data_IF_626062106455
#
_entry.id   IF_626062106455
#
_cell.length_a   1.000
_cell.length_b   1.000
_cell.length_c   1.000
_cell.angle_alpha   90.00
_cell.angle_beta   90.00
_cell.angle_gamma   90.00
#
_symmetry.space_group_name_H-M   'P 1'
#
loop_
_entity.id
_entity.type
_entity.pdbx_description
1 polymer ?
#
# COMPACT_ATOMS: atom_id res chain seq x y z
N UNK A 1 -30.99 13.69 15.40
CA UNK A 1 -29.61 14.00 15.03
C UNK A 1 -28.94 13.40 15.98
N UNK A 2 -28.83 12.92 17.49
CA UNK A 2 -27.64 12.33 17.96
C UNK A 2 -27.07 10.91 18.17
N UNK A 3 -28.01 10.05 18.14
CA UNK A 3 -27.63 8.69 17.89
C UNK A 3 -27.29 8.57 16.60
N UNK A 4 -27.37 8.81 15.42
CA UNK A 4 -26.97 8.89 14.11
C UNK A 4 -25.39 9.33 13.78
N UNK A 5 -25.20 10.20 14.54
CA UNK A 5 -23.91 10.71 14.73
C UNK A 5 -23.38 9.79 15.49
N UNK A 6 -23.27 8.90 16.55
CA UNK A 6 -22.78 8.43 17.46
C UNK A 6 -22.79 7.02 17.10
N UNK A 7 -23.82 6.66 15.95
CA UNK A 7 -23.54 5.17 15.20
C UNK A 7 -22.42 5.64 13.94
N UNK A 8 -22.30 7.14 13.10
CA UNK A 8 -21.66 7.13 12.37
C UNK A 8 -19.84 7.36 12.58
N UNK A 9 -19.64 7.81 14.09
CA UNK A 9 -18.51 7.57 14.71
C UNK A 9 -18.65 6.37 15.03
N UNK A 10 -18.93 5.36 15.73
CA UNK A 10 -18.50 4.11 16.01
C UNK A 10 -17.96 3.31 14.64
N UNK A 11 -18.67 3.47 13.85
CA UNK A 11 -18.16 2.98 11.90
C UNK A 11 -17.13 3.63 11.90
N UNK A 12 -16.82 4.69 11.81
CA UNK A 12 -15.68 5.39 11.63
C UNK A 12 -14.23 4.56 12.52
N UNK A 13 -14.38 4.68 13.54
CA UNK A 13 -13.36 4.35 14.76
C UNK A 13 -13.34 2.68 14.03
N UNK A 14 -14.36 2.13 14.13
CA UNK A 14 -14.09 0.31 13.50
C UNK A 14 -12.98 0.45 12.02
N UNK A 15 -13.14 1.23 11.12
CA UNK A 15 -12.77 1.20 10.02
C UNK A 15 -11.58 1.36 10.37
N UNK A 16 -11.05 2.59 10.91
CA UNK A 16 -9.42 2.86 11.66
C UNK A 16 -9.22 2.06 12.38
N UNK A 17 -9.26 1.23 13.19
CA UNK A 17 -9.00 0.14 13.91
C UNK A 17 -8.72 -1.29 12.86
N UNK A 18 -9.71 -1.79 12.04
CA UNK A 18 -9.45 -2.32 11.24
C UNK A 18 -8.31 -2.68 10.19
N UNK A 19 -8.07 -1.18 10.03
CA UNK A 19 -6.98 -0.92 9.21
C UNK A 19 -5.37 -1.20 9.65
N UNK A 20 -5.70 -0.74 10.83
CA UNK A 20 -4.01 -0.40 11.74
C UNK A 20 -3.83 -2.34 12.17
N UNK A 21 -5.08 -3.22 12.68
CA UNK A 21 -5.17 -4.42 12.62
C UNK A 21 -4.73 -5.41 11.49
N UNK A 22 -5.03 -4.99 9.91
CA UNK A 22 -4.23 -5.55 9.49
C UNK A 22 -2.70 -5.15 8.73
N UNK A 23 -2.67 -3.50 9.00
CA UNK A 23 -1.41 -3.29 8.99
C UNK A 23 -0.20 -4.31 9.85
N UNK A 24 -0.89 -3.97 11.20
CA UNK A 24 -0.22 -4.98 11.89
C UNK A 24 -0.12 -6.49 12.15
N UNK A 25 -0.98 -7.44 11.28
CA UNK A 25 -1.10 -8.65 11.12
C UNK A 25 0.37 -8.75 9.90
N UNK A 26 0.38 -8.07 8.94
CA UNK A 26 1.33 -7.94 7.42
C UNK A 26 2.34 -7.81 7.65
N UNK A 27 2.43 -6.52 8.69
CA UNK A 27 4.14 -6.87 9.35
C UNK A 27 4.45 -8.32 10.67
N UNK A 28 3.60 -8.89 10.96
CA UNK A 28 3.99 -10.21 12.20
C UNK A 28 3.77 -11.00 10.87
N UNK A 29 3.51 -11.27 9.50
CA UNK A 29 3.59 -11.85 8.17
C UNK A 29 5.32 -11.78 7.75
N UNK A 30 5.52 -11.04 7.62
CA UNK A 30 7.08 -10.16 7.40
C UNK A 30 8.04 -10.71 8.26
N UNK A 31 7.90 -10.61 9.99
CA UNK A 31 8.40 -10.89 10.50
C UNK A 31 8.60 -12.56 10.85
N UNK A 32 7.47 -13.20 10.29
CA UNK A 32 7.49 -14.71 10.37
C UNK A 32 8.09 -14.99 8.94
N UNK A 33 8.20 -14.80 7.80
CA UNK A 33 9.09 -14.75 6.71
C UNK A 33 10.52 -14.77 7.27
N UNK A 34 11.08 -13.71 7.75
CA UNK A 34 12.51 -13.55 8.62
C UNK A 34 12.66 -14.62 9.39
N UNK A 35 12.11 -15.07 10.79
CA UNK A 35 12.43 -15.81 11.32
C UNK A 35 12.57 -17.17 10.93
N UNK A 36 11.63 -17.40 9.78
CA UNK A 36 11.40 -18.94 9.04
C UNK A 36 12.64 -18.77 8.13
N UNK A 37 13.34 -17.84 7.86
CA UNK A 37 14.10 -17.96 6.88
C UNK A 37 13.34 -17.94 5.06
N UNK A 38 12.05 -17.98 5.55
CA UNK A 38 11.26 -18.36 3.93
C UNK A 38 11.27 -16.54 3.14
N UNK A 39 11.60 -17.21 2.14
CA UNK A 39 11.74 -16.60 1.17
C UNK A 39 10.47 -16.65 -0.18
N UNK A 40 9.16 -15.44 0.30
CA UNK A 40 8.36 -15.76 -0.64
C UNK A 40 8.22 -15.88 -2.37
N UNK A 41 7.25 -16.11 -3.12
CA UNK A 41 7.31 -15.67 -4.53
C UNK A 41 7.09 -13.64 -4.40
N UNK A 42 7.32 -13.39 -5.48
CA UNK A 42 6.67 -12.01 -5.68
C UNK A 42 5.52 -11.58 -5.58
N UNK A 43 5.17 -12.10 -6.08
CA UNK A 43 3.49 -12.21 -5.93
C UNK A 43 3.04 -12.35 -4.54
N UNK A 44 3.40 -13.02 -3.62
CA UNK A 44 2.90 -13.19 -2.38
C UNK A 44 3.35 -12.25 -1.40
N UNK A 45 4.81 -11.84 -1.83
CA UNK A 45 5.77 -10.56 -0.90
C UNK A 45 4.67 -9.47 -1.35
N UNK A 46 4.19 -9.33 -2.67
CA UNK A 46 3.81 -7.98 -3.00
C UNK A 46 2.47 -7.79 -2.15
N UNK A 47 1.62 -8.69 -2.21
CA UNK A 47 0.25 -9.14 -1.84
C UNK A 47 -0.23 -8.68 -0.09
N UNK A 48 0.88 -8.94 0.30
CA UNK A 48 1.10 -8.88 2.08
C UNK A 48 1.58 -6.94 2.04
N UNK A 49 2.86 -6.95 1.32
CA UNK A 49 3.61 -5.65 1.03
C UNK A 49 3.11 -4.63 0.60
N UNK A 50 1.95 -4.56 -0.20
CA UNK A 50 1.17 -3.39 -0.21
C UNK A 50 0.27 -2.83 1.24
N UNK A 51 -0.10 -4.05 1.92
CA UNK A 51 -0.53 -3.94 3.19
C UNK A 51 0.71 -3.44 4.55
N UNK A 52 1.57 -4.15 4.04
CA UNK A 52 2.90 -3.59 4.95
C UNK A 52 3.52 -2.53 4.89
N UNK A 53 3.29 -2.06 3.58
CA UNK A 53 4.02 -0.38 2.94
C UNK A 53 3.40 0.76 3.96
N UNK A 54 2.51 0.65 4.57
CA UNK A 54 1.36 1.64 5.11
C UNK A 54 0.46 2.52 4.12
N UNK A 55 0.64 1.88 3.01
CA UNK A 55 0.29 3.22 2.37
C UNK A 55 -1.69 3.22 2.18
N UNK A 56 -2.33 1.83 2.28
CA UNK A 56 -3.65 1.80 2.94
C UNK A 56 -3.98 2.64 4.32
N UNK A 57 -2.96 2.78 4.42
CA UNK A 57 -3.54 3.50 6.50
C UNK A 57 -3.16 4.77 5.80
N UNK A 58 -2.06 5.17 5.30
CA UNK A 58 -1.94 6.43 4.91
C UNK A 58 -2.92 7.37 4.21
N UNK A 59 -3.54 6.43 3.46
CA UNK A 59 -4.62 7.16 1.70
C UNK A 59 -5.95 7.10 3.34
N UNK A 60 -6.37 6.21 4.03
CA UNK A 60 -7.16 6.40 4.89
C UNK A 60 -7.03 7.64 6.20
N UNK A 61 -5.87 8.10 6.87
CA UNK A 61 -5.96 9.21 7.59
C UNK A 61 -5.50 10.58 6.36
N UNK A 62 -5.73 10.20 5.10
CA UNK A 62 -5.64 11.32 4.18
C UNK A 62 -6.94 12.05 3.56
N UNK A 63 -7.79 10.72 3.62
CA UNK A 63 -9.19 10.94 2.73
C UNK A 63 -9.87 11.27 3.95
N UNK A 64 -9.53 10.94 5.17
CA UNK A 64 -10.53 11.17 6.46
C UNK A 64 -10.02 12.66 6.71
N UNK A 65 -8.77 12.55 7.21
CA UNK A 65 -8.15 14.18 7.79
C UNK A 65 -8.73 15.17 7.07
N UNK A 66 -8.37 15.38 5.86
CA UNK A 66 -8.91 16.15 4.79
C UNK A 66 -10.81 16.69 4.91
N UNK A 67 -11.16 16.01 5.00
CA UNK A 67 -12.17 16.09 5.39
C UNK A 67 -13.37 16.28 6.59
N UNK A 68 -12.03 16.30 7.72
CA UNK A 68 -12.44 16.83 9.06
C UNK A 68 -13.87 15.35 9.66
N UNK A 69 -13.86 14.79 8.59
CA UNK A 69 -15.35 13.80 9.40
C UNK A 69 -15.02 12.71 8.61
N UNK A 70 -15.24 11.63 9.08
CA UNK A 70 -15.45 9.98 8.38
C UNK A 70 -17.34 9.93 8.08
N UNK A 71 -17.49 10.35 6.98
CA UNK A 71 -18.96 10.50 6.49
C UNK A 71 -19.14 9.05 5.92
N UNK A 72 -20.75 9.26 4.83
CA UNK A 72 -20.62 7.78 4.05
C UNK A 72 -20.22 8.35 3.06
N UNK A 73 -20.17 9.35 2.48
CA UNK A 73 -19.42 9.89 1.12
C UNK A 73 -17.74 10.01 1.09
N UNK A 74 -16.66 9.84 2.03
CA UNK A 74 -15.83 9.77 2.16
C UNK A 74 -15.44 8.14 2.44
N UNK A 75 -16.00 7.17 2.76
CA UNK A 75 -16.19 5.98 2.82
C UNK A 75 -16.23 5.00 1.28
N UNK A 76 -17.56 6.22 0.57
CA UNK A 76 -17.57 5.76 -0.38
C UNK A 76 -16.38 6.27 -1.36
N UNK A 77 -16.00 7.34 -1.51
CA UNK A 77 -14.88 7.80 -1.66
C UNK A 77 -13.73 6.49 -1.77
N UNK A 78 -13.54 6.66 -0.33
CA UNK A 78 -12.03 5.54 0.23
C UNK A 78 -12.46 3.82 -1.22
N UNK A 79 -13.39 3.71 -0.94
CA UNK A 79 -14.41 2.34 -2.00
C UNK A 79 -13.65 2.81 -3.25
N UNK A 80 -13.95 3.99 -3.71
CA UNK A 80 -13.95 4.15 -5.33
C UNK A 80 -12.45 4.59 -5.52
N UNK A 81 -11.71 4.58 -4.50
CA UNK A 81 -10.27 5.23 -4.76
C UNK A 81 -9.08 3.42 -4.36
N UNK A 82 -10.21 2.23 -3.83
CA UNK A 82 -9.29 1.20 -3.79
C UNK A 82 -8.14 1.01 -4.77
N UNK A 83 -8.33 0.95 -6.34
CA UNK A 83 -7.06 0.92 -7.37
C UNK A 83 -6.10 1.73 -7.07
N UNK A 84 -6.30 2.86 -6.72
CA UNK A 84 -5.58 4.29 -6.77
C UNK A 84 -4.70 3.64 -5.47
N UNK A 85 -5.38 3.66 -4.59
CA UNK A 85 -4.88 3.01 -3.11
C UNK A 85 -3.71 2.20 -3.31
N UNK A 86 -4.27 0.54 -3.94
CA UNK A 86 -3.49 -0.01 -4.20
C UNK A 86 -2.21 -0.16 -5.01
N UNK A 87 -2.45 0.54 -5.74
CA UNK A 87 -1.39 1.09 -7.25
C UNK A 87 0.01 1.91 -6.28
N UNK A 88 -0.33 2.92 -5.48
CA UNK A 88 0.44 3.70 -4.72
C UNK A 88 0.92 2.95 -3.54
N UNK A 89 0.30 2.11 -2.77
CA UNK A 89 1.04 1.35 -1.94
C UNK A 89 1.88 0.25 -2.37
N UNK A 90 2.16 0.08 -3.72
CA UNK A 90 2.63 -0.74 -4.86
C UNK A 90 3.57 -0.15 -4.89
N UNK A 91 3.84 1.26 -5.32
CA UNK A 91 4.74 2.14 -5.66
C UNK A 91 5.60 2.43 -4.81
N UNK A 92 4.91 2.69 -3.09
CA UNK A 92 5.67 3.11 -1.95
C UNK A 92 6.41 1.71 -1.72
N UNK A 93 6.13 0.82 -1.58
CA UNK A 93 6.61 -0.62 -1.56
C UNK A 93 7.94 -0.55 -2.33
N UNK A 94 7.80 -0.44 -3.30
CA UNK A 94 8.85 -1.38 -4.82
C UNK A 94 9.78 -0.13 -4.55
N UNK A 95 9.54 1.43 -4.46
CA UNK A 95 10.25 2.56 -4.09
C UNK A 95 11.27 1.94 -2.52
N UNK A 96 10.73 1.70 -1.81
CA UNK A 96 11.73 1.43 -0.14
C UNK A 96 12.54 0.71 -0.56
N UNK A 97 12.01 -0.71 -1.07
CA UNK A 97 12.52 -2.14 -1.34
C UNK A 97 13.84 -1.70 -2.43
N UNK A 98 13.53 -0.74 -3.18
CA UNK A 98 14.88 -0.51 -3.91
C UNK A 98 15.84 -0.04 -3.21
N UNK A 99 15.34 1.53 -2.54
CA UNK A 99 16.31 2.51 -1.81
C UNK A 99 16.70 1.65 -0.43
N UNK A 100 16.07 0.74 0.36
CA UNK A 100 16.84 -0.12 1.46
C UNK A 100 17.72 -1.42 1.19
N UNK A 101 17.25 -2.03 -0.28
CA UNK A 101 18.07 -3.28 -0.44
C UNK A 101 19.54 -3.45 0.40
N UNK A 102 20.26 -2.40 0.09
CA UNK A 102 22.20 -2.61 0.86
C UNK A 102 21.91 -2.71 1.69
N UNK A 103 20.93 -2.03 3.23
CA UNK A 103 20.85 -1.78 4.35
C UNK A 103 20.14 -3.00 4.79
N UNK A 104 19.16 -3.75 4.00
CA UNK A 104 18.43 -5.04 4.22
C UNK A 104 19.13 -6.23 4.35
N UNK A 105 20.21 -6.13 2.96
CA UNK A 105 20.75 -7.29 3.35
C UNK A 105 22.05 -7.51 4.06
N UNK A 106 22.53 -6.13 4.82
CA UNK A 106 23.62 -5.71 5.93
C UNK A 106 22.61 -6.43 7.39
N UNK A 107 21.62 -6.37 7.55
CA UNK A 107 21.24 -6.63 8.34
C UNK A 107 20.09 -8.28 8.62
N UNK A 108 20.80 -8.88 7.55
CA UNK A 108 19.86 -10.43 7.19
C UNK A 108 18.39 -10.71 6.88
N UNK A 109 18.19 -9.26 6.68
CA UNK A 109 16.48 -9.53 5.90
C UNK A 109 16.91 -10.30 4.76
N UNK A 110 15.57 -11.33 4.69
CA UNK A 110 15.58 -11.95 3.34
C UNK A 110 14.26 -11.84 2.30
N UNK A 111 13.72 -10.60 2.88
CA UNK A 111 12.35 -10.83 1.92
C UNK A 111 12.37 -9.15 1.07
N UNK A 112 13.04 -8.74 0.32
CA UNK A 112 12.36 -7.89 -0.66
C UNK A 112 12.37 -8.26 -1.83
N UNK A 113 11.52 -7.08 -2.60
CA UNK A 113 11.21 -7.47 -4.09
C UNK A 113 11.79 -7.92 -4.82
N UNK A 114 12.78 -7.61 -4.66
CA UNK A 114 14.17 -7.39 -5.82
C UNK A 114 15.12 -9.30 -5.50
N UNK A 115 15.05 -9.40 -4.12
CA UNK A 115 14.87 -10.63 -3.58
C UNK A 115 14.21 -11.93 -3.89
N UNK A 116 13.06 -11.74 -3.56
CA UNK A 116 12.12 -12.32 -3.99
C UNK A 116 12.05 -12.89 -5.94
N UNK A 117 11.75 -12.15 -6.52
CA UNK A 117 12.69 -12.07 -8.20
C UNK A 117 13.31 -12.70 -8.33
N UNK A 118 14.20 -12.33 -7.76
CA UNK A 118 16.08 -13.31 -8.35
C UNK A 118 16.04 -14.07 -7.86
N UNK A 119 15.63 -14.98 -6.65
CA UNK A 119 15.34 -16.45 -6.08
C UNK A 119 14.23 -16.93 -6.74
N UNK A 120 13.05 -16.24 -7.47
CA UNK A 120 11.94 -17.24 -7.99
C UNK A 120 12.01 -17.64 -9.26
N UNK A 121 12.42 -16.45 -10.15
CA UNK A 121 12.78 -16.60 -11.48
C UNK A 121 14.68 -16.92 -11.79
N UNK A 122 15.22 -17.43 -10.51
CA UNK A 122 16.57 -17.59 -10.63
C UNK A 122 17.45 -16.34 -11.68
N UNK A 123 17.69 -15.26 -11.36
CA UNK A 123 17.90 -14.28 -12.31
C UNK A 123 19.04 -13.48 -11.26
N UNK A 124 19.74 -12.53 -12.29
CA UNK A 124 20.46 -11.25 -11.63
C UNK A 124 19.90 -9.94 -11.31
N UNK A 125 20.37 -9.69 -10.20
CA UNK A 125 19.91 -8.62 -9.17
C UNK A 125 19.44 -7.17 -10.47
N UNK A 126 20.24 -7.12 -11.80
CA UNK A 126 20.57 -6.36 -12.44
C UNK A 126 18.70 -6.43 -13.08
N UNK A 127 18.75 -7.33 -13.71
CA UNK A 127 17.72 -8.14 -14.16
C UNK A 127 16.13 -8.36 -13.64
N UNK A 128 16.70 -8.56 -12.00
CA UNK A 128 15.48 -8.15 -11.05
C UNK A 128 14.94 -6.62 -10.53
N UNK A 129 16.00 -5.71 -10.76
CA UNK A 129 15.70 -4.16 -10.65
C UNK A 129 14.82 -3.63 -11.93
N UNK A 130 15.33 -4.29 -13.10
CA UNK A 130 14.42 -4.19 -14.38
C UNK A 130 13.12 -4.70 -14.44
N UNK A 131 12.77 -5.72 -14.00
CA UNK A 131 11.45 -6.10 -13.71
C UNK A 131 10.48 -5.26 -12.59
N UNK A 132 11.51 -5.18 -11.44
CA UNK A 132 10.59 -4.55 -10.72
C UNK A 132 10.14 -2.72 -10.89
N UNK A 133 11.02 -1.93 -11.33
CA UNK A 133 11.04 -0.87 -12.38
C UNK A 133 9.54 -0.82 -13.26
N UNK A 134 9.59 -2.26 -14.13
CA UNK A 134 8.66 -1.98 -14.68
C UNK A 134 7.31 -2.09 -13.85
N UNK A 135 7.43 -2.81 -13.04
CA UNK A 135 5.68 -2.76 -12.12
C UNK A 135 5.69 -1.60 -11.95
N UNK A 136 6.65 -0.77 -11.00
CA UNK A 136 6.44 0.60 -10.85
C UNK A 136 6.08 1.50 -11.50
N UNK A 137 6.57 1.26 -12.78
CA UNK A 137 5.82 2.44 -14.40
C UNK A 137 4.78 1.83 -14.74
N UNK A 138 3.92 0.40 -14.58
CA UNK A 138 2.72 -0.25 -15.05
C UNK A 138 1.56 0.15 -14.01
N UNK A 139 2.21 0.57 -12.69
CA UNK A 139 1.30 0.77 -11.42
C UNK A 139 1.07 2.21 -11.52
N UNK A 140 2.15 2.90 -11.65
CA UNK A 140 1.73 4.38 -12.18
C UNK A 140 0.70 4.65 -13.90
N UNK A 141 0.84 3.73 -14.49
CA UNK A 141 0.20 4.20 -15.85
C UNK A 141 -1.62 3.59 -14.94
N UNK A 142 -1.66 2.75 -14.03
CA UNK A 142 -2.82 2.18 -13.58
C UNK A 142 -3.37 3.56 -12.72
N UNK A 143 -2.56 3.93 -12.10
CA UNK A 143 -2.84 5.37 -10.91
C UNK A 143 -3.57 6.56 -12.04
N UNK A 144 -2.69 6.53 -12.75
CA UNK A 144 -2.53 7.56 -14.16
C UNK A 144 -4.59 7.42 -14.66
N UNK A 145 -4.59 6.30 -15.24
CA UNK A 145 -5.98 5.77 -15.89
C UNK A 145 -6.91 6.17 -14.59
N UNK A 146 -7.07 5.67 -13.13
CA UNK A 146 -8.30 5.66 -12.41
C UNK A 146 -8.31 7.27 -11.99
N UNK A 147 -7.01 7.43 -11.82
CA UNK A 147 -7.27 9.20 -11.14
C UNK A 147 -7.44 9.85 -12.10
N UNK A 148 -7.85 9.83 -13.66
CA UNK A 148 -8.44 10.52 -14.62
C UNK A 148 -10.33 9.90 -14.84
N UNK A 149 -10.46 9.26 -14.48
CA UNK A 149 -11.54 8.65 -14.33
C UNK A 149 -12.52 9.19 -13.27
N UNK A 150 -11.98 9.96 -12.40
CA UNK A 150 -12.51 10.72 -11.02
C UNK A 150 -13.33 11.68 -11.76
N UNK A 151 -14.10 12.32 -10.38
CA UNK A 151 -14.88 13.72 -10.62
C UNK A 151 -13.53 14.66 -10.58
N UNK A 152 -13.49 16.45 -10.80
CA UNK A 152 -13.00 17.30 -10.17
C UNK A 152 -12.72 17.53 -8.65
N UNK A 153 -13.83 16.81 -7.74
CA UNK A 153 -14.07 17.24 -6.65
C UNK A 153 -13.07 16.10 -6.37
N UNK A 154 -12.98 14.94 -6.24
CA UNK A 154 -12.86 13.69 -5.66
C UNK A 154 -10.77 14.11 -6.41
N UNK A 155 -10.98 14.29 -7.29
CA UNK A 155 -9.26 14.55 -7.71
C UNK A 155 -8.94 15.35 -6.88
N UNK A 156 -9.26 16.27 -6.38
CA UNK A 156 -8.48 17.56 -5.63
C UNK A 156 -8.54 16.74 -4.43
N UNK A 157 -9.18 15.88 -3.77
CA UNK A 157 -9.01 15.21 -2.67
C UNK A 157 -7.69 14.09 -2.88
N UNK A 158 -7.82 13.05 -3.78
CA UNK A 158 -7.10 11.56 -4.41
C UNK A 158 -5.85 12.34 -4.84
N UNK A 159 -5.54 13.51 -4.62
CA UNK A 159 -3.96 13.82 -5.45
C UNK A 159 -3.23 13.63 -4.03
N UNK A 160 -3.72 14.04 -2.76
CA UNK A 160 -2.94 14.08 -1.57
C UNK A 160 -2.51 12.13 -1.48
N UNK A 161 -3.50 11.58 -2.22
CA UNK A 161 -3.23 9.82 -1.92
C UNK A 161 -2.01 9.47 -2.76
N UNK A 162 -2.22 9.87 -4.07
CA UNK A 162 -1.20 9.94 -5.21
C UNK A 162 -0.11 10.66 -4.44
N UNK A 163 0.31 11.62 -4.19
CA UNK A 163 1.88 12.25 -3.84
C UNK A 163 1.92 11.38 -2.62
N UNK A 164 1.54 10.45 -1.87
CA UNK A 164 2.53 9.68 -1.16
C UNK A 164 3.23 8.98 -1.52
N UNK A 165 3.26 8.56 -3.29
CA UNK A 165 4.58 7.88 -3.64
C UNK A 165 5.09 8.57 -4.43
#
# INVERSE_FOLDING_TARGET
MSLFMHVLRKSSDIVSIIQWVNFCKALLLEATWYHKGHIPTLEEYLDNGCISSSGHLLSLHVIFGLTNKITKETLDLYEDCHEIIYHTSVVIRLCNDQGTLVTELERGDVASSILCYMQQENVSEEVAREHIESIILDSWKKINYHFNTLSTSHRKLVKHVVNEA
#
